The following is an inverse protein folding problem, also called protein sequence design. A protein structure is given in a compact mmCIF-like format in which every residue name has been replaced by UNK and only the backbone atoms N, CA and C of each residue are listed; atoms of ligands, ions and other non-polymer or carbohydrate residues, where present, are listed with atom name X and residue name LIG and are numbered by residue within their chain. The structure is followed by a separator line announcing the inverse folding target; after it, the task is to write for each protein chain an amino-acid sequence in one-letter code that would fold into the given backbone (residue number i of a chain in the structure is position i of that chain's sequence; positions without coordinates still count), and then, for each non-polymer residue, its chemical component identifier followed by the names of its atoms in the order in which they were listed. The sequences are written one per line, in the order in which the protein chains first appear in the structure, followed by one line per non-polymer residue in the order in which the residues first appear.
data_IF_168521184344
#
_entry.id   IF_168521184344
#
_cell.length_a   1.000
_cell.length_b   1.000
_cell.length_c   1.000
_cell.angle_alpha   90.00
_cell.angle_beta   90.00
_cell.angle_gamma   90.00
#
_symmetry.space_group_name_H-M   'P 1'
#
loop_
_entity.id
_entity.type
_entity.pdbx_description
1 polymer ?
#
# COMPACT_ATOMS: atom_id res chain seq x y z
N UNK A 1 0.30 9.18 16.59
CA UNK A 1 -0.75 9.70 16.18
C UNK A 1 -0.79 11.14 15.34
N UNK A 2 -0.40 11.71 14.88
CA UNK A 2 0.28 12.32 13.87
C UNK A 2 -0.51 12.20 12.32
N UNK A 3 0.34 10.73 11.73
CA UNK A 3 -0.41 10.02 10.81
C UNK A 3 -2.18 10.04 10.75
N UNK A 4 -2.36 9.52 12.14
CA UNK A 4 -4.16 9.69 12.26
C UNK A 4 -5.03 10.54 11.62
N UNK A 5 -4.55 12.04 12.19
CA UNK A 5 -5.00 13.14 11.90
C UNK A 5 -5.12 13.43 10.26
N UNK A 6 -4.01 13.61 9.58
CA UNK A 6 -4.00 13.85 8.67
C UNK A 6 -4.73 12.76 7.50
N UNK A 7 -4.93 11.15 7.91
CA UNK A 7 -5.93 10.47 7.07
C UNK A 7 -7.40 10.81 7.72
N UNK A 8 -7.58 11.08 9.41
CA UNK A 8 -8.80 11.87 9.51
C UNK A 8 -9.50 12.80 8.23
N UNK A 9 -8.76 13.98 7.94
CA UNK A 9 -8.95 14.96 6.99
C UNK A 9 -9.18 14.47 5.78
N UNK A 10 -8.57 13.30 5.39
CA UNK A 10 -8.54 13.16 4.31
C UNK A 10 -9.82 11.71 3.77
N UNK A 11 -9.83 11.28 5.05
CA UNK A 11 -11.34 10.01 5.35
C UNK A 11 -12.47 10.27 5.42
N UNK A 12 -12.90 11.84 5.56
CA UNK A 12 -14.07 12.39 5.98
C UNK A 12 -14.96 11.72 4.92
N UNK A 13 -15.85 10.77 4.89
CA UNK A 13 -16.90 10.82 4.02
C UNK A 13 -17.82 11.50 3.58
N UNK A 14 -17.86 12.74 4.36
CA UNK A 14 -19.05 13.37 4.40
C UNK A 14 -18.88 14.76 3.54
N UNK A 15 -17.27 15.09 3.50
CA UNK A 15 -16.63 16.37 2.76
C UNK A 15 -17.02 15.81 1.15
N UNK A 16 -18.34 16.33 0.85
CA UNK A 16 -18.29 16.12 -0.72
C UNK A 16 -18.45 17.32 -1.32
N UNK A 17 -17.21 17.51 -1.92
CA UNK A 17 -17.14 19.15 -2.46
C UNK A 17 -17.59 19.04 -3.79
N UNK A 18 -18.77 19.42 -4.17
CA UNK A 18 -19.29 19.93 -5.44
C UNK A 18 -19.00 20.90 -6.61
N UNK A 19 -17.75 20.35 -7.19
CA UNK A 19 -17.96 21.61 -8.33
C UNK A 19 -18.17 21.01 -8.96
N UNK A 20 -18.93 21.81 -9.84
CA UNK A 20 -20.14 21.42 -10.98
C UNK A 20 -19.26 20.25 -11.94
N UNK A 21 -18.38 19.85 -12.20
CA UNK A 21 -17.98 19.02 -13.05
C UNK A 21 -16.48 18.28 -12.42
N UNK A 22 -16.71 18.11 -11.33
CA UNK A 22 -15.51 17.30 -10.05
C UNK A 22 -16.30 16.52 -8.73
N UNK A 23 -16.50 15.26 -8.94
CA UNK A 23 -17.24 14.49 -8.00
C UNK A 23 -15.90 14.04 -6.98
N UNK A 24 -15.92 14.28 -5.69
CA UNK A 24 -14.72 13.69 -4.77
C UNK A 24 -15.46 12.91 -4.10
N UNK A 25 -14.18 11.47 -3.98
CA UNK A 25 -14.34 10.46 -3.23
C UNK A 25 -13.60 10.09 -2.07
N UNK A 26 -14.34 9.78 -1.09
CA UNK A 26 -12.84 9.50 -0.03
C UNK A 26 -12.72 8.59 0.74
N UNK A 27 -12.14 7.81 1.47
CA UNK A 27 -12.32 6.72 2.34
C UNK A 27 -12.78 5.51 1.26
N UNK A 28 -12.74 5.69 -0.36
CA UNK A 28 -13.45 4.82 -0.91
C UNK A 28 -12.85 2.91 -0.89
N UNK A 29 -13.39 1.77 -0.36
CA UNK A 29 -13.41 0.32 -0.23
C UNK A 29 -13.26 -0.32 -1.23
N UNK A 30 -12.34 -0.62 -1.94
CA UNK A 30 -12.13 -1.40 -3.40
C UNK A 30 -11.56 -2.43 -3.14
N UNK A 31 -11.73 -3.28 -4.10
CA UNK A 31 -11.04 -5.36 -4.01
C UNK A 31 -11.02 -5.37 -5.51
N UNK A 32 -9.85 -6.00 -5.43
CA UNK A 32 -9.91 -7.09 -7.04
C UNK A 32 -10.19 -8.45 -6.67
N UNK A 33 -11.05 -9.28 -7.18
CA UNK A 33 -10.73 -10.69 -7.23
C UNK A 33 -10.45 -11.15 -8.18
N UNK A 34 -9.53 -11.00 -8.97
CA UNK A 34 -8.13 -11.39 -9.72
C UNK A 34 -6.99 -11.24 -9.23
N UNK A 35 -6.85 -9.79 -8.45
CA UNK A 35 -5.30 -10.06 -7.38
C UNK A 35 -5.68 -10.58 -5.60
N UNK A 36 -6.80 -10.79 -5.83
CA UNK A 36 -7.09 -11.43 -4.30
C UNK A 36 -6.53 -9.90 -3.48
N UNK A 37 -6.47 -8.55 -3.68
CA UNK A 37 -6.73 -7.47 -2.78
C UNK A 37 -7.64 -6.94 -2.51
N UNK A 38 -7.78 -6.33 -1.60
CA UNK A 38 -8.57 -5.66 -0.92
C UNK A 38 -8.05 -3.66 -0.69
N UNK A 39 -8.53 -3.14 0.11
CA UNK A 39 -7.36 -1.35 0.16
C UNK A 39 -9.07 -0.70 0.18
N UNK A 40 -8.28 0.14 0.63
CA UNK A 40 -9.14 1.21 1.05
C UNK A 40 -8.33 3.30 0.07
N UNK A 41 -8.78 3.34 -1.05
CA UNK A 41 -8.39 4.74 -1.18
C UNK A 41 -8.73 5.91 -0.77
N UNK A 42 -7.25 6.49 -0.29
CA UNK A 42 -7.58 8.46 0.27
C UNK A 42 -8.85 8.90 -0.47
N UNK A 43 -8.55 9.02 -1.62
CA UNK A 43 -9.24 10.26 -2.50
C UNK A 43 -9.42 9.66 -3.72
N UNK A 44 -10.83 9.75 -4.42
CA UNK A 44 -10.92 9.54 -5.68
C UNK A 44 -11.83 10.63 -6.06
N UNK A 45 -11.23 11.46 -7.41
CA UNK A 45 -12.00 12.68 -7.78
C UNK A 45 -12.26 12.47 -9.38
N UNK A 46 -13.77 12.05 -9.61
CA UNK A 46 -14.54 11.71 -10.56
C UNK A 46 -14.68 13.02 -11.28
N UNK A 47 -13.70 13.17 -13.08
CA UNK A 47 -14.07 14.04 -13.66
C UNK A 47 -14.99 14.12 -15.12
N UNK A 48 -15.87 15.06 -14.70
CA UNK A 48 -17.24 14.77 -16.04
C UNK A 48 -16.08 14.51 -17.23
N UNK A 49 -16.26 13.12 -17.94
CA UNK A 49 -15.77 13.33 -19.48
C UNK A 49 -16.76 11.52 -19.97
N UNK A 50 -16.83 12.30 -21.60
CA UNK A 50 -17.10 11.31 -21.89
C UNK A 50 -16.77 9.92 -22.63
N UNK A 51 -15.34 9.90 -22.03
CA UNK A 51 -14.82 8.44 -22.32
C UNK A 51 -14.46 7.55 -20.57
N UNK A 52 -15.23 8.75 -19.76
CA UNK A 52 -15.39 7.63 -18.58
C UNK A 52 -16.92 6.36 -18.38
N UNK A 53 -17.78 6.13 -17.38
CA UNK A 53 -17.88 5.54 -16.64
C UNK A 53 -19.24 6.51 -16.32
N UNK A 54 -20.51 5.92 -16.61
CA UNK A 54 -21.39 6.15 -15.70
C UNK A 54 -21.30 5.81 -14.03
N UNK A 55 -21.60 6.78 -13.09
CA UNK A 55 -21.82 6.41 -11.77
C UNK A 55 -23.78 6.62 -11.31
N UNK A 56 -23.55 5.75 -10.64
CA UNK A 56 -25.01 5.90 -9.91
C UNK A 56 -25.20 7.21 -9.05
N UNK A 57 -26.67 7.40 -9.86
CA UNK A 57 -27.57 9.09 -9.10
C UNK A 57 -26.50 10.08 -9.64
N UNK A 58 -25.69 10.00 -10.85
CA UNK A 58 -25.37 11.37 -11.71
C UNK A 58 -25.26 10.98 -13.15
N UNK A 59 -25.43 12.31 -13.67
CA UNK A 59 -25.84 12.34 -14.90
C UNK A 59 -24.20 12.34 -15.41
N UNK A 60 -24.43 11.69 -16.74
CA UNK A 60 -23.54 11.70 -17.67
C UNK A 60 -22.36 11.03 -17.11
N UNK A 61 -20.97 11.09 -17.53
CA UNK A 61 -19.91 9.73 -17.78
C UNK A 61 -18.55 10.47 -16.63
N UNK A 62 -17.88 9.84 -16.15
CA UNK A 62 -16.80 10.30 -15.19
C UNK A 62 -15.73 9.63 -15.19
N UNK A 63 -14.81 10.33 -15.55
CA UNK A 63 -12.94 9.57 -15.33
C UNK A 63 -12.85 9.43 -14.11
N UNK A 64 -12.29 8.72 -13.63
CA UNK A 64 -11.96 8.15 -12.59
C UNK A 64 -10.51 8.57 -12.07
N UNK A 65 -9.69 9.32 -11.12
CA UNK A 65 -8.44 9.46 -10.75
C UNK A 65 -8.52 9.45 -9.27
N UNK A 66 -7.32 8.71 -8.82
CA UNK A 66 -6.66 8.43 -7.77
C UNK A 66 -5.71 8.99 -7.20
N UNK A 67 -5.92 10.04 -6.23
CA UNK A 67 -5.13 10.61 -5.53
C UNK A 67 -4.84 10.00 -4.04
N UNK A 68 -3.68 9.52 -3.97
CA UNK A 68 -2.98 8.93 -2.76
C UNK A 68 -2.50 9.75 -1.75
N UNK A 69 -1.96 10.21 -0.65
CA UNK A 69 -1.89 10.83 0.30
C UNK A 69 -0.72 10.30 0.68
N UNK A 70 0.35 11.14 1.02
CA UNK A 70 2.11 10.68 1.63
C UNK A 70 2.48 11.32 2.78
N UNK A 71 2.19 11.41 4.27
CA UNK A 71 3.02 12.03 5.18
C UNK A 71 4.10 12.89 4.63
N UNK A 72 5.04 11.95 4.40
CA UNK A 72 6.97 12.14 4.28
C UNK A 72 6.82 12.71 2.36
N UNK A 73 7.84 12.73 2.24
CA UNK A 73 8.85 13.12 1.25
C UNK A 73 8.94 11.94 -0.15
N UNK A 74 8.78 12.20 -1.10
CA UNK A 74 8.73 11.20 -2.28
C UNK A 74 9.92 10.74 -1.55
N UNK A 75 10.16 9.06 -2.11
CA UNK A 75 10.88 8.08 -1.42
C UNK A 75 11.84 7.86 -2.82
N UNK A 76 13.02 6.93 -2.82
CA UNK A 76 13.97 6.56 -3.84
C UNK A 76 12.97 5.42 -4.47
N UNK A 77 12.65 4.67 -3.64
CA UNK A 77 11.77 3.44 -4.23
C UNK A 77 10.43 3.47 -4.45
N UNK A 78 9.95 1.96 -5.44
CA UNK A 78 8.91 2.12 -5.95
C UNK A 78 7.52 2.00 -4.66
N UNK A 79 7.59 1.52 -3.69
CA UNK A 79 6.60 1.06 -2.71
C UNK A 79 5.49 1.96 -2.95
N UNK A 80 5.48 3.39 -3.03
CA UNK A 80 4.48 4.03 -2.94
C UNK A 80 3.76 4.33 -4.75
N UNK A 81 4.25 3.86 -5.45
CA UNK A 81 4.20 3.63 -7.06
C UNK A 81 3.12 2.61 -6.98
N UNK A 82 3.44 1.10 -6.87
CA UNK A 82 3.18 0.25 -6.47
C UNK A 82 1.69 -0.10 -5.75
N UNK A 83 1.97 0.59 -4.42
CA UNK A 83 0.47 1.14 -3.72
C UNK A 83 -0.75 1.01 -4.74
N UNK A 84 -0.05 2.49 -5.13
CA UNK A 84 -1.38 3.67 -5.74
C UNK A 84 -1.37 2.54 -7.56
N UNK A 85 -0.63 1.59 -8.30
CA UNK A 85 -1.18 1.04 -9.24
C UNK A 85 -2.00 -0.36 -8.46
N UNK A 86 -1.88 -0.69 -7.35
CA UNK A 86 -2.87 -1.77 -6.92
C UNK A 86 -3.91 -1.27 -6.71
N UNK A 87 -4.08 0.14 -5.83
CA UNK A 87 -5.64 0.26 -6.00
C UNK A 87 -6.04 0.82 -6.94
N UNK A 88 -5.45 1.29 -8.04
CA UNK A 88 -5.52 1.70 -9.63
C UNK A 88 -6.27 0.55 -10.39
N UNK A 89 -5.84 -0.78 -10.21
CA UNK A 89 -6.39 -2.34 -10.72
C UNK A 89 -7.54 -2.57 -10.07
N UNK A 90 -7.55 -2.91 -8.88
CA UNK A 90 -8.71 -2.65 -8.05
C UNK A 90 -10.07 -2.05 -7.91
N UNK A 91 -9.92 -0.65 -8.73
CA UNK A 91 -10.63 0.35 -9.12
C UNK A 91 -11.40 0.41 -10.72
N UNK A 92 -9.94 -0.35 -11.00
CA UNK A 92 -10.84 -0.04 -12.43
C UNK A 92 -11.59 -1.98 -13.14
N UNK A 93 -11.53 -2.91 -12.06
CA UNK A 93 -12.36 -3.60 -12.08
C UNK A 93 -13.40 -3.14 -11.68
N UNK A 94 -13.64 -2.42 -10.34
CA UNK A 94 -14.92 -2.22 -9.90
C UNK A 94 -15.66 -1.58 -11.51
N UNK A 95 -15.35 -0.56 -11.74
CA UNK A 95 -15.66 0.46 -12.29
C UNK A 95 -15.79 0.05 -13.84
N UNK A 96 -15.17 -1.55 -14.41
CA UNK A 96 -15.32 -1.73 -15.62
C UNK A 96 -14.66 -0.64 -16.44
N UNK A 97 -13.42 0.35 -16.51
CA UNK A 97 -12.92 1.09 -17.56
C UNK A 97 -11.54 1.21 -16.84
N UNK A 98 -10.44 1.87 -17.95
CA UNK A 98 -8.87 1.68 -17.46
C UNK A 98 -8.68 3.26 -17.14
N UNK A 99 -7.43 3.27 -16.00
CA UNK A 99 -7.45 4.54 -15.56
C UNK A 99 -5.86 4.12 -16.40
N UNK A 100 -5.23 5.98 -16.41
CA UNK A 100 -4.18 6.00 -17.16
C UNK A 100 -2.96 6.52 -16.58
N UNK A 101 -3.74 7.23 -15.34
CA UNK A 101 -2.67 7.88 -14.42
C UNK A 101 -3.24 7.99 -13.16
N UNK A 102 -2.71 8.50 -11.72
CA UNK A 102 -2.75 8.52 -10.62
C UNK A 102 -1.74 9.43 -10.08
N UNK A 103 -2.03 9.96 -8.87
CA UNK A 103 -1.21 10.97 -7.96
C UNK A 103 -0.92 10.61 -6.96
N UNK A 104 0.48 10.50 -6.43
CA UNK A 104 0.83 10.56 -5.28
C UNK A 104 1.19 12.30 -4.75
N UNK A 105 0.37 12.62 -3.28
CA UNK A 105 0.50 13.92 -2.63
C UNK A 105 1.19 13.72 -1.74
N UNK A 106 2.76 14.23 -1.72
CA UNK A 106 3.14 14.33 -0.23
C UNK A 106 3.49 15.48 0.56
N UNK A 107 2.41 15.47 1.65
CA UNK A 107 1.45 16.42 2.26
C UNK A 107 3.04 17.68 2.90
N UNK A 108 4.54 16.48 3.57
CA UNK A 108 5.68 17.44 3.98
C UNK A 108 6.04 18.43 3.32
N UNK A 109 6.21 18.35 1.89
CA UNK A 109 6.97 19.06 0.81
C UNK A 109 5.57 20.04 -0.15
N UNK A 110 4.25 19.81 -0.09
CA UNK A 110 2.80 20.60 -0.88
C UNK A 110 3.07 19.96 -2.55
N UNK A 111 3.68 18.44 -2.31
CA UNK A 111 3.85 18.15 -3.92
C UNK A 111 2.84 16.94 -4.58
N UNK A 112 2.16 17.28 -5.36
CA UNK A 112 1.31 16.62 -6.26
C UNK A 112 2.14 15.84 -7.11
N UNK A 113 2.70 14.38 -7.28
CA UNK A 113 3.30 13.83 -8.29
C UNK A 113 2.61 13.19 -9.49
N UNK A 114 2.38 12.91 -10.77
CA UNK A 114 1.70 12.59 -11.70
C UNK A 114 2.06 11.29 -11.77
N UNK A 115 1.26 9.81 -11.97
CA UNK A 115 2.45 8.70 -11.96
C UNK A 115 1.80 7.85 -12.88
N UNK A 116 2.03 7.49 -14.22
CA UNK A 116 1.19 7.01 -15.19
C UNK A 116 1.47 5.67 -14.82
N UNK A 117 0.03 4.63 -15.24
CA UNK A 117 0.26 3.40 -14.87
C UNK A 117 0.09 2.37 -16.01
N UNK A 118 1.82 2.30 -16.65
CA UNK A 118 2.09 1.65 -17.28
C UNK A 118 1.87 -0.43 -17.08
N UNK A 119 2.06 -0.85 -18.50
CA UNK A 119 1.40 -2.42 -18.85
C UNK A 119 2.87 -3.16 -17.22
N UNK A 120 4.31 -2.42 -17.46
CA UNK A 120 5.09 -3.13 -16.42
C UNK A 120 4.53 -2.76 -14.90
N UNK A 121 4.48 -1.76 -14.99
CA UNK A 121 3.91 -1.67 -13.46
C UNK A 121 2.62 -2.05 -13.13
N UNK A 122 1.45 -2.85 -14.21
CA UNK A 122 0.59 -3.52 -13.73
C UNK A 122 1.17 -5.22 -13.47
N UNK A 123 2.01 -5.58 -14.24
CA UNK A 123 3.12 -6.56 -14.26
C UNK A 123 3.69 -6.86 -12.84
N UNK A 124 4.59 -5.93 -12.30
CA UNK A 124 5.02 -5.61 -11.08
C UNK A 124 4.04 -5.96 -10.21
N UNK A 125 2.98 -5.54 -9.93
CA UNK A 125 1.76 -5.33 -9.18
C UNK A 125 1.53 -7.00 -8.79
N UNK A 126 0.87 -7.58 -10.47
CA UNK A 126 0.59 -8.95 -10.40
C UNK A 126 1.41 -10.01 -10.17
N UNK A 127 2.64 -10.09 -10.01
CA UNK A 127 3.59 -10.88 -9.83
C UNK A 127 3.86 -10.53 -8.14
N UNK A 128 4.05 -9.54 -7.49
CA UNK A 128 3.48 -8.99 -6.35
C UNK A 128 2.46 -9.86 -5.24
N UNK A 129 0.89 -9.53 -6.20
CA UNK A 129 0.06 -10.32 -5.11
C UNK A 129 0.08 -11.96 -5.69
N UNK A 130 0.70 -12.51 -6.17
CA UNK A 130 1.33 -13.69 -6.91
C UNK A 130 2.04 -14.05 -5.49
N UNK A 131 2.86 -13.80 -5.15
CA UNK A 131 4.06 -14.04 -4.32
C UNK A 131 3.66 -13.87 -2.95
N UNK A 132 2.39 -13.09 -2.74
CA UNK A 132 1.87 -12.64 -1.21
C UNK A 132 1.09 -13.52 -1.27
N UNK A 133 0.33 -14.16 -1.88
CA UNK A 133 -0.72 -15.55 -1.66
C UNK A 133 0.27 -16.39 -1.89
N UNK A 134 1.42 -17.09 -2.73
CA UNK A 134 1.97 -18.08 -2.47
C UNK A 134 3.06 -18.06 -1.15
N UNK A 135 3.19 -17.56 -0.27
CA UNK A 135 4.16 -17.11 1.14
C UNK A 135 2.81 -17.51 1.94
N UNK A 136 1.45 -17.27 1.82
CA UNK A 136 0.20 -17.14 2.98
C UNK A 136 0.26 -18.63 2.61
N UNK A 137 -0.25 -19.45 1.44
CA UNK A 137 -0.83 -20.65 1.32
C UNK A 137 0.24 -21.46 1.84
N UNK A 138 1.72 -21.59 1.25
CA UNK A 138 2.66 -22.08 1.93
C UNK A 138 3.03 -21.71 3.35
N UNK A 139 2.21 -21.16 4.32
CA UNK A 139 3.15 -20.76 5.45
C UNK A 139 4.59 -20.52 5.27
N UNK A 140 4.96 -19.47 4.48
CA UNK A 140 6.45 -19.38 4.32
C UNK A 140 6.42 -18.21 4.87
N UNK A 141 7.35 -18.34 5.98
CA UNK A 141 7.67 -16.53 6.91
C UNK A 141 8.90 -16.39 6.20
N UNK A 142 9.36 -14.90 5.71
CA UNK A 142 10.46 -14.62 5.11
C UNK A 142 11.53 -14.51 5.88
N UNK A 143 12.50 -14.91 5.23
CA UNK A 143 13.86 -14.29 6.59
C UNK A 143 14.01 -13.08 6.67
N UNK A 144 14.03 -12.54 7.72
CA UNK A 144 14.16 -11.20 8.32
C UNK A 144 15.70 -11.09 8.39
N UNK A 145 15.63 -9.50 7.81
CA UNK A 145 16.73 -9.00 7.40
C UNK A 145 16.85 -7.75 7.87
N UNK A 146 18.45 -7.58 9.41
CA UNK A 146 18.34 -6.41 10.11
C UNK A 146 19.11 -5.42 9.03
N UNK A 147 18.10 -4.05 8.82
CA UNK A 147 18.30 -2.98 8.61
C UNK A 147 17.96 -1.40 10.03
N UNK A 148 18.72 -0.50 9.00
CA UNK A 148 18.61 0.62 9.66
C UNK A 148 16.89 0.96 9.92
N UNK A 149 15.91 0.84 9.55
CA UNK A 149 14.47 0.92 9.55
C UNK A 149 13.73 0.29 10.56
N UNK A 150 14.59 -0.80 10.72
CA UNK A 150 14.01 -1.96 12.00
C UNK A 150 14.29 -1.53 13.18
N UNK A 151 14.83 -0.60 13.50
CA UNK A 151 14.78 0.15 14.96
C UNK A 151 13.54 1.37 15.23
N UNK A 152 13.02 1.45 14.60
CA UNK A 152 11.37 2.54 14.52
C UNK A 152 10.33 1.36 14.03
N UNK A 153 10.44 0.19 13.54
CA UNK A 153 9.65 -0.77 13.04
C UNK A 153 8.64 -1.18 14.27
N UNK A 154 7.57 -0.96 14.29
CA UNK A 154 6.37 -1.34 15.35
C UNK A 154 6.52 -3.04 15.54
N UNK A 155 7.33 -3.99 14.43
CA UNK A 155 7.16 -5.67 14.51
C UNK A 155 8.35 -6.25 14.71
N UNK A 156 9.43 -4.90 15.05
CA UNK A 156 10.99 -5.93 15.86
C UNK A 156 10.51 -6.69 16.34
N UNK A 157 10.27 -6.59 17.83
CA UNK A 157 10.21 -8.04 18.83
C UNK A 157 9.41 -9.11 18.14
N UNK A 158 8.77 -9.16 17.64
CA UNK A 158 7.84 -9.89 16.32
C UNK A 158 9.01 -10.87 15.61
N UNK A 159 9.47 -9.61 14.58
CA UNK A 159 9.96 -10.18 13.76
C UNK A 159 10.97 -10.73 14.13
N UNK A 160 12.25 -9.76 15.45
CA UNK A 160 13.66 -10.73 15.62
C UNK A 160 14.65 -10.53 14.32
N UNK A 161 14.81 -9.55 13.55
CA UNK A 161 15.46 -9.54 12.39
C UNK A 161 17.24 -9.72 12.91
N UNK A 162 17.51 -9.78 14.34
CA UNK A 162 18.73 -9.30 14.63
C UNK A 162 19.27 -11.18 15.10
N UNK A 163 17.93 -12.05 15.25
CA UNK A 163 18.28 -13.02 15.50
C UNK A 163 18.78 -14.00 13.96
N UNK A 164 18.17 -13.72 12.96
CA UNK A 164 18.30 -14.50 11.78
C UNK A 164 19.59 -14.71 10.81
N UNK A 165 20.19 -13.40 11.36
CA UNK A 165 21.46 -13.18 11.38
C UNK A 165 22.62 -14.23 11.71
N UNK A 166 22.56 -14.53 13.17
CA UNK A 166 22.79 -15.74 14.12
C UNK A 166 22.87 -17.23 13.36
N UNK A 167 23.08 -18.17 13.03
CA UNK A 167 22.93 -19.55 13.21
C UNK A 167 23.75 -19.40 14.46
N UNK A 168 22.73 -19.74 15.42
CA UNK A 168 23.45 -20.08 16.80
C UNK A 168 23.17 -21.38 17.19
N UNK A 169 24.61 -22.30 17.11
CA UNK A 169 24.49 -23.58 16.88
C UNK A 169 23.50 -24.01 18.34
N UNK A 170 22.45 -24.57 18.19
CA UNK A 170 21.71 -24.49 19.56
C UNK A 170 22.58 -25.83 20.80
N UNK A 171 23.37 -26.64 20.03
CA UNK A 171 23.97 -27.50 20.92
C UNK A 171 25.12 -26.83 21.03
N UNK A 172 25.78 -25.70 20.37
CA UNK A 172 27.26 -25.43 21.14
C UNK A 172 26.52 -24.47 22.54
N UNK A 173 25.24 -24.24 22.28
CA UNK A 173 25.01 -22.91 22.99
C UNK A 173 24.13 -24.21 24.45
N UNK A 174 23.81 -25.08 24.36
CA UNK A 174 23.74 -25.90 25.68
C UNK A 174 24.76 -26.36 25.93
N UNK A 175 25.92 -26.72 25.27
CA UNK A 175 26.94 -27.53 25.75
C UNK A 175 27.83 -26.22 26.40
N UNK A 176 27.95 -25.42 26.40
CA UNK A 176 28.70 -24.22 26.82
C UNK A 176 28.02 -23.90 28.22
N UNK A 177 26.36 -23.70 28.57
CA UNK A 177 25.64 -23.60 29.56
C UNK A 177 26.16 -24.39 30.28
N UNK A 178 26.01 -25.81 30.05
CA UNK A 178 26.32 -27.13 31.12
C UNK A 178 27.57 -26.82 31.60
N UNK A 179 28.64 -27.04 30.90
CA UNK A 179 30.20 -26.55 31.26
C UNK A 179 30.29 -25.38 32.15
N UNK A 180 29.49 -23.97 32.43
CA UNK A 180 29.69 -23.25 33.14
C UNK A 180 28.86 -23.71 34.57
N UNK A 181 27.87 -24.39 34.81
CA UNK A 181 27.18 -25.11 35.84
C UNK A 181 28.28 -26.29 36.60
N UNK A 182 29.45 -26.66 35.82
CA UNK A 182 29.91 -27.63 36.60
C UNK A 182 31.75 -26.93 36.61
N UNK A 183 31.33 -25.84 37.17
CA UNK A 183 32.48 -25.22 37.52
C UNK A 183 32.79 -24.14 39.00
N UNK A 184 31.20 -24.60 39.36
CA UNK A 184 30.88 -24.08 40.93
C UNK A 184 31.07 -25.45 42.05
#
# INVERSE_FOLDING_TARGET
AHGQILHQKADNPYIKEKRKDVITSRAMHVSSKELGLYGILDVVEFHKDEKGVPLKGKRGKWLPTIVEYKRGKPKSDTRDIVQLVAQTICLEEILGCAIEYGYLYYYSVNQKKRIEITSDLRKEVANLACQMHEYYDKKLIPKAEYFKNCQLCSLVDICMPRLSKKTRNVDNYIFQALKSEDSL
#
